data_IF_848421634829
#
_entry.id   IF_848421634829
#
_cell.length_a   1.000
_cell.length_b   1.000
_cell.length_c   1.000
_cell.angle_alpha   90.00
_cell.angle_beta   90.00
_cell.angle_gamma   90.00
#
_symmetry.space_group_name_H-M   'P 1'
#
loop_
_entity.id
_entity.type
_entity.pdbx_description
1 polymer ?
#
# COMPACT_ATOMS: atom_id res chain seq x y z
N UNK A 1 6.13 12.92 14.70
CA UNK A 1 5.59 13.75 13.98
C UNK A 1 5.41 12.87 12.87
N UNK A 2 4.01 13.63 12.12
CA UNK A 2 3.78 12.56 10.71
C UNK A 2 4.63 12.99 9.38
N UNK A 3 5.47 12.38 9.26
CA UNK A 3 6.37 13.12 7.86
C UNK A 3 5.77 12.35 6.85
N UNK A 4 5.49 12.87 5.42
CA UNK A 4 5.35 12.74 4.12
C UNK A 4 6.12 13.04 3.21
N UNK A 5 7.00 12.01 2.02
CA UNK A 5 7.37 12.54 1.28
C UNK A 5 7.24 11.76 0.08
N UNK A 6 7.57 12.08 -1.00
CA UNK A 6 7.14 11.62 -2.54
C UNK A 6 8.57 11.21 -2.91
N UNK A 7 8.19 10.40 -3.63
CA UNK A 7 9.81 9.31 -4.46
C UNK A 7 9.95 9.81 -5.69
N UNK A 8 11.00 9.94 -6.25
CA UNK A 8 11.17 9.93 -7.97
C UNK A 8 10.32 9.17 -8.68
N UNK A 9 9.94 8.19 -8.07
CA UNK A 9 8.80 7.42 -9.13
C UNK A 9 7.60 7.97 -8.80
N UNK A 10 7.53 8.58 -7.95
CA UNK A 10 5.73 8.90 -7.70
C UNK A 10 5.08 8.75 -6.38
N UNK A 11 5.62 7.52 -5.93
CA UNK A 11 5.10 6.32 -4.71
C UNK A 11 5.10 7.95 -3.57
N UNK A 12 4.05 7.96 -3.05
CA UNK A 12 3.70 8.57 -1.61
C UNK A 12 4.22 7.63 -0.58
N UNK A 13 5.07 8.16 0.32
CA UNK A 13 5.19 7.70 1.70
C UNK A 13 5.42 8.07 2.93
N UNK A 14 4.33 7.65 3.54
CA UNK A 14 4.30 8.74 5.34
C UNK A 14 4.45 7.83 6.43
N UNK A 15 5.06 8.18 7.02
CA UNK A 15 5.80 7.52 8.24
C UNK A 15 6.28 8.40 9.56
N UNK A 16 5.59 8.31 10.98
CA UNK A 16 6.40 8.40 11.89
C UNK A 16 7.37 8.06 12.37
N UNK A 17 8.88 8.97 13.02
CA UNK A 17 9.87 7.83 13.59
C UNK A 17 9.44 8.40 15.22
N UNK A 18 9.40 7.26 15.91
CA UNK A 18 9.10 6.95 17.29
C UNK A 18 10.73 6.37 17.80
N UNK A 19 11.48 7.48 18.45
CA UNK A 19 12.98 7.26 18.73
C UNK A 19 13.08 6.23 20.12
N UNK A 20 11.48 5.96 21.21
CA UNK A 20 11.87 4.92 22.03
C UNK A 20 11.54 3.01 21.46
N UNK A 21 11.38 2.93 20.21
CA UNK A 21 10.96 1.74 19.65
C UNK A 21 11.90 1.65 18.63
N UNK A 22 12.45 0.39 18.62
CA UNK A 22 13.88 -0.08 17.74
C UNK A 22 12.80 -1.37 16.06
N UNK A 23 11.39 -1.23 16.22
CA UNK A 23 10.62 -1.57 15.68
C UNK A 23 10.08 -1.25 14.58
N UNK A 24 9.17 -1.37 13.33
CA UNK A 24 8.43 -0.52 12.67
C UNK A 24 7.46 -1.44 12.18
N UNK A 25 6.52 -0.93 11.60
CA UNK A 25 5.47 -1.55 10.68
C UNK A 25 5.53 -1.19 9.44
N UNK A 26 5.25 -2.08 8.58
CA UNK A 26 5.50 -1.38 7.06
C UNK A 26 4.48 -1.86 6.58
N UNK A 27 3.60 -0.88 5.86
CA UNK A 27 2.29 -1.51 5.25
C UNK A 27 2.09 -0.78 3.27
N UNK A 28 1.70 -1.63 2.67
CA UNK A 28 1.53 -0.89 1.12
C UNK A 28 0.36 -0.85 0.80
N UNK A 29 0.03 0.29 0.80
CA UNK A 29 -1.37 0.67 0.17
C UNK A 29 -1.48 0.99 -1.31
N UNK A 30 -2.36 -0.22 -1.72
CA UNK A 30 -2.64 0.25 -3.78
C UNK A 30 -4.08 0.77 -3.64
N UNK A 31 -3.76 1.89 -4.20
CA UNK A 31 -5.63 2.35 -4.55
C UNK A 31 -6.11 1.91 -5.95
N UNK A 32 -6.74 0.51 -5.43
CA UNK A 32 -7.06 -0.51 -6.23
C UNK A 32 -8.07 -1.49 -5.60
N UNK A 33 -9.18 -1.79 -6.37
CA UNK A 33 -10.23 -2.98 -5.48
C UNK A 33 -11.30 -3.40 -6.49
N UNK A 34 -12.24 -4.22 -6.04
CA UNK A 34 -13.21 -4.48 -6.62
C UNK A 34 -14.03 -3.56 -7.38
N UNK A 35 -14.01 -2.32 -7.13
CA UNK A 35 -14.86 -1.13 -7.43
C UNK A 35 -14.01 -0.59 -9.08
N UNK A 36 -12.93 -0.79 -9.17
CA UNK A 36 -11.86 -0.67 -10.25
C UNK A 36 -11.68 -1.98 -11.21
N UNK A 37 -12.61 -2.96 -11.09
CA UNK A 37 -12.51 -4.01 -12.09
C UNK A 37 -13.72 -4.30 -12.80
N UNK A 38 -13.38 -4.56 -14.21
CA UNK A 38 -14.56 -5.25 -15.41
C UNK A 38 -15.39 -6.08 -15.30
N UNK A 39 -16.13 -6.19 -15.96
CA UNK A 39 -17.10 -7.33 -15.87
C UNK A 39 -16.06 -8.88 -16.19
N UNK A 40 -14.98 -8.54 -16.94
CA UNK A 40 -14.54 -9.78 -17.05
C UNK A 40 -13.30 -9.93 -16.55
N UNK A 41 -13.32 -9.26 -15.63
CA UNK A 41 -11.92 -9.29 -14.39
C UNK A 41 -12.47 -9.71 -12.76
N UNK A 42 -13.75 -10.28 -12.57
CA UNK A 42 -14.55 -10.09 -11.47
C UNK A 42 -13.85 -10.85 -10.29
N UNK A 43 -13.45 -10.03 -9.22
CA UNK A 43 -12.55 -11.00 -8.48
C UNK A 43 -10.66 -10.71 -8.39
N UNK A 44 -10.27 -10.43 -9.70
CA UNK A 44 -9.07 -10.19 -9.78
C UNK A 44 -8.27 -9.63 -8.57
N UNK A 45 -8.47 -8.68 -8.18
CA UNK A 45 -7.68 -7.78 -7.57
C UNK A 45 -7.48 -8.30 -5.64
N UNK A 46 -8.47 -9.69 -5.39
CA UNK A 46 -8.16 -10.16 -4.08
C UNK A 46 -7.57 -11.18 -4.63
N UNK A 47 -7.92 -11.60 -5.51
CA UNK A 47 -7.02 -12.92 -6.52
C UNK A 47 -5.50 -12.89 -6.15
N UNK A 48 -5.08 -11.52 -7.02
CA UNK A 48 -3.51 -10.91 -6.76
C UNK A 48 -3.19 -10.80 -5.27
N UNK A 49 -4.13 -10.82 -4.31
CA UNK A 49 -3.59 -10.55 -2.61
C UNK A 49 -3.53 -11.68 -2.44
N UNK A 50 -3.86 -12.64 -3.10
CA UNK A 50 -3.58 -13.90 -2.57
C UNK A 50 -2.24 -14.72 -3.44
N UNK A 51 -1.61 -14.42 -4.54
CA UNK A 51 -1.17 -14.64 -5.09
C UNK A 51 0.42 -14.08 -5.29
N UNK A 52 0.10 -12.48 -4.87
CA UNK A 52 1.60 -11.99 -3.47
C UNK A 52 2.10 -12.91 -3.20
N UNK A 53 1.42 -14.07 -2.12
CA UNK A 53 2.13 -14.50 -1.07
C UNK A 53 2.45 -15.84 -1.38
#
# INVERSE_FOLDING_TARGET
MIEKIRTNSGIEVIFDRLESISTCSVGVFVKTGSRDESDTEEGISHVLEHMIF
#
